data_IF_181706923341
#
_entry.id   IF_181706923341
#
_cell.length_a   1.000
_cell.length_b   1.000
_cell.length_c   1.000
_cell.angle_alpha   90.00
_cell.angle_beta   90.00
_cell.angle_gamma   90.00
#
_symmetry.space_group_name_H-M   'P 1'
#
loop_
_entity.id
_entity.type
_entity.pdbx_description
1 polymer ?
#
# COMPACT_ATOMS: atom_id res chain seq x y z
N UNK A 1 37.59 -4.39 20.25
CA UNK A 1 35.95 -5.21 20.19
C UNK A 1 35.35 -4.80 19.65
N UNK A 2 34.84 -4.42 18.15
CA UNK A 2 33.64 -3.75 17.35
C UNK A 2 32.45 -4.00 17.32
N UNK A 3 31.62 -3.56 17.95
CA UNK A 3 30.07 -3.98 18.69
C UNK A 3 29.34 -3.85 17.42
N UNK A 4 28.99 -4.85 16.70
CA UNK A 4 28.29 -4.24 15.04
C UNK A 4 26.70 -4.33 15.82
N UNK A 5 26.35 -2.85 15.82
CA UNK A 5 24.91 -2.42 15.95
C UNK A 5 24.39 -3.18 14.60
N UNK A 6 23.38 -4.54 15.15
CA UNK A 6 22.57 -4.90 14.69
C UNK A 6 21.43 -4.43 14.53
N UNK A 7 20.89 -2.88 13.54
CA UNK A 7 20.23 -2.16 12.71
C UNK A 7 18.86 -3.70 12.63
N UNK A 8 17.92 -3.27 13.34
CA UNK A 8 16.76 -4.38 13.27
C UNK A 8 15.36 -3.37 12.15
N UNK A 9 15.38 -3.57 11.05
CA UNK A 9 14.95 -3.14 10.05
C UNK A 9 13.40 -3.20 10.62
N UNK A 10 12.57 -2.52 11.04
CA UNK A 10 11.71 -2.59 10.70
C UNK A 10 10.54 -1.77 9.53
N UNK A 11 10.03 -2.90 8.93
CA UNK A 11 9.14 -2.42 8.04
C UNK A 11 7.83 -2.42 8.00
N UNK A 12 7.13 -0.90 7.48
CA UNK A 12 6.20 -0.92 8.20
C UNK A 12 5.49 -1.08 6.47
N UNK A 13 4.55 -1.41 6.47
CA UNK A 13 3.36 -1.61 4.95
C UNK A 13 1.62 -1.51 5.44
N UNK A 14 1.60 -0.11 4.14
CA UNK A 14 -0.03 -0.12 4.43
C UNK A 14 -1.07 -0.24 2.88
N UNK A 15 -1.91 -0.95 2.59
CA UNK A 15 -2.52 -1.07 1.42
C UNK A 15 -3.99 -0.48 1.36
N UNK A 16 -4.27 0.42 0.55
CA UNK A 16 -5.30 1.30 0.27
C UNK A 16 -6.47 0.34 -0.51
N UNK A 17 -7.41 0.37 -0.15
CA UNK A 17 -8.36 -0.16 -1.34
C UNK A 17 -9.46 0.46 -1.48
N UNK A 18 -9.81 0.46 -3.25
CA UNK A 18 -11.28 1.29 -2.93
C UNK A 18 -12.18 0.82 -4.17
N UNK A 19 -13.20 1.59 -4.25
CA UNK A 19 -13.88 1.13 -5.59
C UNK A 19 -13.85 2.44 -6.39
N UNK A 20 -13.55 2.09 -7.41
CA UNK A 20 -13.75 3.08 -8.67
C UNK A 20 -14.57 3.01 -9.51
N UNK A 21 -15.88 3.97 -9.92
CA UNK A 21 -16.34 3.93 -10.81
C UNK A 21 -15.76 3.93 -12.35
N UNK A 22 -16.23 2.37 -13.30
CA UNK A 22 -15.80 2.03 -13.94
C UNK A 22 -15.17 3.07 -15.24
N UNK A 23 -16.59 4.43 -15.18
CA UNK A 23 -15.31 5.79 -16.19
C UNK A 23 -14.53 5.85 -15.65
N UNK A 24 -13.92 5.85 -14.54
CA UNK A 24 -12.47 6.42 -14.82
C UNK A 24 -11.53 5.78 -14.12
N UNK A 25 -11.83 4.69 -14.48
CA UNK A 25 -10.69 3.61 -14.56
C UNK A 25 -9.58 3.02 -15.81
N UNK A 26 -8.84 4.34 -16.27
CA UNK A 26 -7.88 4.71 -17.47
C UNK A 26 -6.43 4.15 -16.64
N UNK A 27 -5.94 3.26 -16.97
CA UNK A 27 -4.45 2.87 -16.69
C UNK A 27 -3.79 4.33 -17.30
N UNK A 28 -3.01 4.66 -16.33
CA UNK A 28 -1.84 5.74 -15.88
C UNK A 28 -1.18 5.85 -17.54
N UNK A 29 -1.18 6.49 -18.18
CA UNK A 29 -0.44 6.99 -19.21
C UNK A 29 1.04 7.75 -18.50
N UNK A 30 2.23 6.94 -18.71
CA UNK A 30 3.03 8.00 -18.38
C UNK A 30 3.35 9.09 -19.59
N UNK A 31 3.51 10.79 -18.37
CA UNK A 31 3.04 12.17 -19.14
C UNK A 31 5.04 12.43 -18.98
N UNK A 32 5.46 12.35 -19.68
CA UNK A 32 6.88 12.87 -19.99
C UNK A 32 6.10 14.68 -20.48
N UNK A 33 6.17 15.09 -19.77
CA UNK A 33 6.28 16.95 -19.97
C UNK A 33 6.53 17.83 -18.99
N UNK A 34 7.38 18.84 -18.76
CA UNK A 34 8.18 19.73 -17.73
C UNK A 34 6.97 20.77 -17.41
N UNK A 35 6.66 20.40 -15.85
CA UNK A 35 5.66 21.41 -15.36
C UNK A 35 6.92 21.84 -14.14
N UNK A 36 6.52 23.50 -14.58
CA UNK A 36 7.06 24.45 -13.78
C UNK A 36 5.86 24.26 -12.34
N UNK A 37 7.23 24.98 -11.28
CA UNK A 37 7.12 24.94 -9.98
C UNK A 37 5.92 26.06 -9.51
N UNK A 38 5.27 25.84 -8.62
CA UNK A 38 4.63 27.02 -7.43
C UNK A 38 4.71 25.96 -5.82
N UNK A 39 5.34 26.58 -4.96
CA UNK A 39 6.02 25.85 -3.76
C UNK A 39 4.42 25.76 -3.21
N UNK A 40 4.39 24.68 -2.53
CA UNK A 40 3.45 24.13 -1.23
C UNK A 40 4.64 23.19 -0.87
N UNK A 41 4.72 23.30 0.81
CA UNK A 41 5.88 22.40 1.22
C UNK A 41 4.96 21.00 1.83
N UNK A 42 4.65 20.38 0.39
CA UNK A 42 3.78 19.15 0.71
C UNK A 42 4.79 18.16 0.79
N UNK A 43 5.24 17.56 1.62
CA UNK A 43 6.59 16.37 1.54
C UNK A 43 5.94 15.33 0.52
N UNK A 44 7.24 15.37 -0.19
CA UNK A 44 6.29 14.09 -1.37
C UNK A 44 6.64 13.13 -0.79
N UNK A 45 6.17 11.95 -0.72
CA UNK A 45 6.53 10.69 0.03
C UNK A 45 7.54 10.24 -1.22
N UNK A 46 8.55 9.51 -0.59
CA UNK A 46 9.72 9.10 -0.89
C UNK A 46 8.91 8.10 -1.89
N UNK A 47 10.09 7.73 -3.36
CA UNK A 47 9.24 7.23 -4.50
C UNK A 47 9.98 5.61 -3.43
N UNK A 48 9.00 4.70 -3.79
CA UNK A 48 8.62 2.93 -3.67
C UNK A 48 10.54 2.90 -3.89
N UNK A 49 11.64 2.28 -2.96
CA UNK A 49 12.42 1.90 -3.15
C UNK A 49 12.44 0.66 -4.06
N UNK A 50 13.02 0.01 -5.10
CA UNK A 50 13.48 -1.07 -5.47
C UNK A 50 12.96 -2.54 -4.88
N UNK A 51 13.76 -2.26 -3.78
CA UNK A 51 12.85 -3.84 -2.65
C UNK A 51 11.52 -3.81 -2.00
N UNK A 52 11.32 -2.47 -1.78
CA UNK A 52 10.08 -2.42 -1.51
C UNK A 52 8.84 -2.66 -2.69
N UNK A 53 9.67 -2.47 -3.89
CA UNK A 53 8.24 -2.57 -5.10
C UNK A 53 8.07 -4.27 -5.01
N UNK A 54 9.49 -4.94 -5.20
CA UNK A 54 9.16 -6.45 -5.20
C UNK A 54 8.23 -6.83 -4.06
N UNK A 55 8.37 -6.26 -2.65
CA UNK A 55 7.03 -6.83 -2.02
C UNK A 55 5.59 -6.31 -2.64
N UNK A 56 5.55 -5.30 -2.91
CA UNK A 56 4.34 -4.57 -3.22
C UNK A 56 3.34 -5.26 -4.63
N UNK A 57 4.80 -5.54 -4.98
CA UNK A 57 4.59 -6.61 -6.57
C UNK A 57 3.50 -8.06 -5.67
N UNK A 58 4.88 -8.13 -4.82
CA UNK A 58 4.17 -9.86 -4.25
C UNK A 58 2.84 -9.93 -3.48
N UNK A 59 2.82 -8.61 -2.66
CA UNK A 59 1.07 -8.55 -1.99
C UNK A 59 0.56 -8.32 -3.00
N UNK A 60 0.45 -7.84 -4.35
CA UNK A 60 -0.73 -7.46 -5.24
C UNK A 60 -1.14 -9.14 -5.94
N UNK A 61 -0.10 -9.56 -5.90
CA UNK A 61 -0.42 -10.73 -6.97
C UNK A 61 -1.01 -11.89 -5.81
N UNK A 62 -0.79 -11.66 -4.59
CA UNK A 62 -1.35 -12.57 -3.66
C UNK A 62 -3.13 -12.17 -3.34
N UNK A 63 -3.00 -10.95 -3.21
CA UNK A 63 -4.32 -10.36 -3.31
C UNK A 63 -5.08 -10.59 -4.26
N UNK A 64 -4.57 -10.85 -5.96
CA UNK A 64 -5.54 -11.28 -6.82
C UNK A 64 -5.89 -12.91 -7.23
N UNK A 65 -4.83 -13.39 -6.55
CA UNK A 65 -4.57 -15.10 -5.99
C UNK A 65 -6.00 -15.26 -5.26
N UNK A 66 -5.98 -14.52 -3.76
CA UNK A 66 -7.00 -14.92 -3.10
C UNK A 66 -8.39 -14.22 -3.33
N UNK A 67 -8.64 -13.15 -4.37
CA UNK A 67 -9.88 -12.88 -4.59
C UNK A 67 -10.02 -13.76 -5.81
N UNK A 68 -9.03 -13.87 -7.17
CA UNK A 68 -10.04 -15.02 -8.37
C UNK A 68 -10.84 -16.36 -7.18
N UNK A 69 -9.75 -16.81 -6.13
CA UNK A 69 -10.14 -18.55 -5.13
C UNK A 69 -11.49 -17.75 -4.58
N UNK A 70 -12.09 -16.56 -4.60
CA UNK A 70 -13.35 -16.33 -4.12
C UNK A 70 -14.01 -15.98 -5.31
N UNK A 71 -13.94 -16.02 -6.59
CA UNK A 71 -14.41 -15.51 -7.77
C UNK A 71 -14.60 -14.26 -7.95
N UNK A 72 -13.91 -13.29 -7.12
CA UNK A 72 -13.97 -11.83 -7.42
C UNK A 72 -12.86 -11.29 -8.62
N UNK A 73 -13.41 -10.46 -9.54
CA UNK A 73 -12.28 -9.77 -9.95
C UNK A 73 -11.27 -9.27 -9.45
N UNK A 74 -10.06 -9.15 -9.97
CA UNK A 74 -8.65 -8.48 -9.43
C UNK A 74 -8.55 -7.27 -8.98
N UNK A 75 -7.83 -6.40 -8.16
CA UNK A 75 -7.57 -5.50 -8.14
C UNK A 75 -6.70 -4.63 -9.00
N UNK A 76 -6.58 -3.44 -9.16
CA UNK A 76 -5.57 -2.66 -9.88
C UNK A 76 -4.74 -1.53 -9.37
N UNK A 77 -3.49 -1.68 -9.49
CA UNK A 77 -2.77 -1.00 -8.62
C UNK A 77 -2.84 0.48 -9.02
N UNK A 78 -3.31 1.69 -8.84
CA UNK A 78 -2.90 3.26 -9.11
C UNK A 78 -2.07 3.72 -8.11
N UNK A 79 -1.63 5.05 -9.07
CA UNK A 79 0.08 5.47 -8.19
C UNK A 79 -0.13 6.29 -7.10
N UNK A 80 -1.82 6.91 -7.19
CA UNK A 80 -2.31 7.76 -6.46
C UNK A 80 -2.50 6.76 -5.12
N UNK A 81 -2.73 5.83 -4.89
CA UNK A 81 -2.97 4.74 -3.78
C UNK A 81 -1.82 4.45 -3.52
N UNK A 82 -0.97 4.09 -4.04
CA UNK A 82 0.71 3.81 -3.73
C UNK A 82 0.58 5.24 -2.67
N UNK A 83 1.08 6.58 -3.53
CA UNK A 83 1.81 7.88 -2.15
C UNK A 83 0.74 7.41 -1.23
N UNK A 84 -0.86 7.84 -0.96
CA UNK A 84 -1.37 7.94 0.19
C UNK A 84 -0.76 6.29 1.07
N UNK A 85 -0.43 5.42 0.82
CA UNK A 85 -0.10 4.27 1.24
C UNK A 85 1.12 4.13 1.47
N UNK A 86 2.26 5.00 0.85
CA UNK A 86 3.50 4.68 1.33
C UNK A 86 3.98 6.05 2.36
N UNK A 87 3.22 7.38 1.91
CA UNK A 87 3.33 8.30 3.31
C UNK A 87 2.76 8.05 4.18
N UNK A 88 2.09 6.99 4.49
CA UNK A 88 1.35 6.47 5.76
C UNK A 88 2.62 5.56 6.23
N UNK A 89 3.03 4.46 5.36
CA UNK A 89 3.92 3.63 6.35
C UNK A 89 5.10 5.11 6.83
N UNK A 90 5.49 5.84 5.92
CA UNK A 90 6.69 6.61 6.17
C UNK A 90 6.20 6.92 8.02
N UNK A 91 5.50 7.84 7.69
CA UNK A 91 4.59 7.99 9.09
C UNK A 91 4.96 7.50 10.34
N UNK A 92 4.11 6.08 9.67
CA UNK A 92 4.38 5.24 10.92
C UNK A 92 5.78 4.77 11.79
N UNK A 93 6.65 4.98 10.51
CA UNK A 93 8.15 4.46 11.10
C UNK A 93 8.43 5.61 11.78
N UNK A 94 8.46 7.31 11.58
CA UNK A 94 8.58 8.40 11.90
C UNK A 94 8.29 8.29 13.13
N UNK A 95 6.33 8.14 13.40
CA UNK A 95 6.22 8.05 14.78
C UNK A 95 6.54 6.60 15.97
N UNK A 96 7.19 5.83 15.28
CA UNK A 96 7.25 4.46 15.73
C UNK A 96 5.97 4.07 16.29
N UNK A 97 5.30 3.92 16.18
CA UNK A 97 3.66 3.42 16.49
C UNK A 97 3.35 3.13 14.79
N UNK A 98 2.47 1.80 14.88
CA UNK A 98 1.66 1.32 14.17
C UNK A 98 0.30 1.32 14.23
N UNK A 99 -0.59 2.13 13.00
CA UNK A 99 -2.24 2.19 13.45
C UNK A 99 -2.35 2.44 12.10
N UNK A 100 -3.95 2.82 11.74
CA UNK A 100 -4.86 3.53 10.66
C UNK A 100 -4.42 4.27 10.26
N UNK A 101 -4.23 5.06 9.46
CA UNK A 101 -4.08 6.53 8.69
C UNK A 101 -5.61 6.67 8.97
N UNK A 102 -5.48 8.26 10.03
CA UNK A 102 -7.38 8.57 10.34
C UNK A 102 -7.83 9.54 9.44
N UNK A 103 -7.12 9.44 7.92
CA UNK A 103 -7.93 10.51 7.41
C UNK A 103 -7.44 9.95 5.69
N UNK A 104 -7.32 8.63 5.79
CA UNK A 104 -7.08 7.55 4.68
C UNK A 104 -7.91 7.82 3.40
N UNK A 105 -9.45 8.07 3.76
CA UNK A 105 -10.20 7.72 3.08
C UNK A 105 -10.07 9.37 2.28
N UNK A 106 -10.45 10.52 3.03
CA UNK A 106 -9.82 12.16 2.81
C UNK A 106 -9.04 12.34 1.66
N UNK A 107 -8.18 11.08 1.81
CA UNK A 107 -6.67 11.09 0.73
C UNK A 107 -6.67 10.55 -0.53
N UNK A 108 -7.59 10.14 -0.65
CA UNK A 108 -8.38 9.51 -1.80
C UNK A 108 -8.83 10.28 -2.92
N UNK A 109 -8.22 10.01 -4.29
CA UNK A 109 -9.07 10.69 -5.42
C UNK A 109 -10.45 11.01 -4.93
N UNK A 110 -11.05 12.29 -5.83
CA UNK A 110 -12.71 12.28 -6.04
C UNK A 110 -13.38 11.54 -6.48
N UNK A 111 -14.31 11.06 -6.71
CA UNK A 111 -15.48 10.31 -7.35
C UNK A 111 -14.96 8.82 -6.95
N UNK A 112 -14.09 8.41 -5.91
CA UNK A 112 -14.53 7.27 -5.26
C UNK A 112 -15.43 6.92 -4.46
N UNK A 113 -16.02 5.65 -4.63
CA UNK A 113 -17.02 5.33 -3.89
C UNK A 113 -17.17 4.73 -2.55
N UNK A 114 -16.12 3.82 -2.89
CA UNK A 114 -15.89 2.79 -1.39
C UNK A 114 -13.99 3.25 -0.88
N UNK A 115 -13.61 3.33 0.43
CA UNK A 115 -11.59 3.04 0.84
C UNK A 115 -11.99 2.27 2.20
N UNK A 116 -11.03 1.50 2.14
CA UNK A 116 -10.41 1.20 3.15
C UNK A 116 -8.88 0.53 3.37
N UNK A 117 -8.51 0.57 4.15
CA UNK A 117 -6.98 -0.08 4.89
C UNK A 117 -6.41 -0.87 5.59
N UNK A 118 -5.93 -1.65 5.28
CA UNK A 118 -5.08 -2.73 6.05
C UNK A 118 -3.39 -2.48 6.25
N UNK A 119 -3.15 -2.57 7.28
CA UNK A 119 -2.07 -1.76 7.87
C UNK A 119 -1.04 -3.28 8.72
N UNK A 120 0.06 -3.26 8.40
CA UNK A 120 1.07 -4.67 9.44
C UNK A 120 2.31 -4.15 9.11
N UNK A 121 3.12 -4.28 10.24
CA UNK A 121 4.64 -4.55 10.78
C UNK A 121 5.38 -5.49 10.81
N UNK A 122 6.23 -5.94 9.93
CA UNK A 122 7.28 -6.66 10.26
C UNK A 122 8.84 -6.31 10.37
N UNK A 123 9.22 -6.93 11.58
CA UNK A 123 10.60 -6.25 12.36
C UNK A 123 11.40 -7.73 12.46
N UNK A 124 13.16 -7.39 11.96
CA UNK A 124 13.77 -8.46 11.98
C UNK A 124 14.34 -8.83 10.47
N UNK A 125 15.77 -9.49 11.38
CA UNK A 125 16.48 -9.52 10.18
C UNK A 125 16.53 -11.33 9.30
N UNK A 126 14.76 -12.13 9.49
CA UNK A 126 14.49 -12.93 9.22
C UNK A 126 14.48 -13.05 7.80
N UNK A 127 15.38 -13.68 7.12
CA UNK A 127 15.24 -13.34 5.16
C UNK A 127 14.01 -14.09 4.92
N UNK A 128 14.07 -13.73 3.35
CA UNK A 128 12.45 -14.21 2.57
C UNK A 128 11.56 -13.36 2.32
N UNK A 129 10.59 -13.36 1.64
CA UNK A 129 9.46 -12.34 0.85
C UNK A 129 8.74 -12.08 2.14
N UNK A 130 9.14 -10.36 2.12
CA UNK A 130 8.33 -10.03 3.42
C UNK A 130 7.40 -9.46 2.76
N UNK A 131 6.71 -9.29 1.93
CA UNK A 131 5.64 -8.87 1.17
C UNK A 131 4.03 -10.15 1.19
N UNK A 132 5.15 -11.48 0.98
CA UNK A 132 4.23 -12.70 1.07
C UNK A 132 3.87 -12.85 2.80
N UNK A 133 5.25 -12.46 4.05
CA UNK A 133 4.64 -12.37 5.33
C UNK A 133 3.58 -11.08 5.64
N UNK A 134 3.60 -10.02 5.06
CA UNK A 134 2.46 -8.72 5.14
C UNK A 134 1.18 -9.46 5.15
N UNK A 135 1.08 -10.01 3.64
CA UNK A 135 -0.08 -10.54 2.93
C UNK A 135 -0.61 -11.71 4.03
N UNK A 136 0.24 -12.92 4.58
CA UNK A 136 -0.35 -13.58 5.43
C UNK A 136 -1.14 -13.15 6.67
N UNK A 137 -0.09 -12.21 7.01
CA UNK A 137 -0.61 -11.17 8.71
C UNK A 137 -2.05 -10.74 8.70
N UNK A 138 -2.76 -10.36 7.54
CA UNK A 138 -3.54 -9.64 6.79
C UNK A 138 -4.60 -10.80 6.62
N UNK A 139 -4.01 -11.77 5.81
CA UNK A 139 -5.29 -13.01 5.50
C UNK A 139 -5.77 -13.82 6.76
N UNK A 140 -5.05 -13.79 7.66
CA UNK A 140 -5.22 -14.31 8.81
C UNK A 140 -6.35 -13.14 10.17
N UNK A 141 -6.13 -12.10 9.38
CA UNK A 141 -6.89 -11.27 10.10
C UNK A 141 -8.49 -10.66 9.57
N UNK A 142 -9.51 -11.23 10.37
CA UNK A 142 -10.83 -11.13 9.78
C UNK A 142 -11.16 -9.87 9.00
N UNK A 143 -10.47 -8.59 9.64
CA UNK A 143 -11.27 -7.32 8.94
C UNK A 143 -10.21 -7.28 7.89
N UNK A 144 -8.69 -7.50 8.27
CA UNK A 144 -7.93 -7.14 6.68
C UNK A 144 -8.14 -8.30 5.65
N UNK A 145 -8.98 -9.08 6.06
CA UNK A 145 -9.08 -10.38 5.09
C UNK A 145 -10.49 -9.62 3.89
N UNK A 146 -11.46 -9.11 4.92
CA UNK A 146 -12.78 -8.60 4.87
C UNK A 146 -12.18 -7.83 3.66
N UNK A 147 -11.58 -6.51 4.03
CA UNK A 147 -11.40 -5.87 2.92
C UNK A 147 -10.39 -6.28 1.62
N UNK A 148 -9.43 -7.38 1.44
CA UNK A 148 -9.13 -7.65 0.65
C UNK A 148 -10.06 -8.49 -0.52
N UNK A 149 -10.91 -8.89 0.12
CA UNK A 149 -11.89 -9.88 -0.65
C UNK A 149 -13.41 -8.74 -0.67
N UNK A 150 -13.26 -7.69 -0.48
CA UNK A 150 -14.18 -6.72 -0.77
C UNK A 150 -14.86 -6.67 -2.04
N UNK A 151 -16.38 -7.16 -2.38
CA UNK A 151 -16.58 -7.31 -3.89
C UNK A 151 -16.67 -5.96 -4.89
N UNK A 152 -16.75 -4.72 -4.62
CA UNK A 152 -16.35 -3.43 -4.47
C UNK A 152 -15.08 -3.22 -5.02
N UNK A 153 -14.59 -3.42 -4.21
CA UNK A 153 -13.00 -3.00 -4.24
C UNK A 153 -11.92 -3.75 -6.13
N UNK A 154 -11.95 -2.64 -6.49
CA UNK A 154 -11.18 -2.95 -8.10
C UNK A 154 -9.98 -2.17 -7.99
N UNK A 155 -9.48 -1.41 -6.91
CA UNK A 155 -8.11 -0.46 -7.29
C UNK A 155 -7.53 -0.75 -5.86
N UNK A 156 -6.63 -0.77 -5.80
CA UNK A 156 -5.51 -1.15 -4.55
C UNK A 156 -4.23 -0.06 -4.52
N UNK A 157 -3.46 0.78 -3.39
CA UNK A 157 -2.44 1.03 -3.60
C UNK A 157 -1.43 0.36 -2.49
N UNK A 158 -0.37 0.11 -2.64
CA UNK A 158 0.78 -0.16 -1.91
C UNK A 158 2.28 0.20 -1.46
N UNK A 159 2.07 0.88 -0.42
CA UNK A 159 3.53 1.43 0.14
C UNK A 159 4.17 0.58 1.57
#
# INVERSE_FOLDING_TARGET
>A
MKTTRILSSVLLAAVAFAAVPAAQATPAVPISGPSSQQGSTAIEPAAITAEGAGHADTILRKVNELRAQQGLGSVTRYTQLDSVAQGWSEQMVVQRSMGHNPSFADQYPSGWTGASENVAMRGGSGGGDIGARLFEQWRNSPGHYANMVAPEANAVGIG
#
